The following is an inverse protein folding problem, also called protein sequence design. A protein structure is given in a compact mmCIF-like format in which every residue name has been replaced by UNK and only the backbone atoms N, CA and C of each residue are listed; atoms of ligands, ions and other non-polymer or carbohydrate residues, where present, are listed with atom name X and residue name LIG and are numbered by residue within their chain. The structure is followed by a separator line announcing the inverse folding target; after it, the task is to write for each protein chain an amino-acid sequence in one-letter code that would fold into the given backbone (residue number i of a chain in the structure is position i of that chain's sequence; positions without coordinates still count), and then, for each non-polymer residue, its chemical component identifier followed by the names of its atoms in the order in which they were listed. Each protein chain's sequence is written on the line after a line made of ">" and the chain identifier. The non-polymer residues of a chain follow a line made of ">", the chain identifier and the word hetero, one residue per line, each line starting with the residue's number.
data_IF_169801531075
#
_entry.id   IF_169801531075
#
_cell.length_a   1.000
_cell.length_b   1.000
_cell.length_c   1.000
_cell.angle_alpha   90.00
_cell.angle_beta   90.00
_cell.angle_gamma   90.00
#
_symmetry.space_group_name_H-M   'P 1'
#
loop_
_entity.id
_entity.type
_entity.pdbx_description
1 polymer ?
#
# COMPACT_ATOMS: atom_id res chain seq x y z
N UNK A 1 -15.09 -4.55 22.41
CA UNK A 1 -14.87 -5.87 21.51
C UNK A 1 -12.94 -5.31 21.77
N UNK A 2 -12.51 -6.64 22.23
CA UNK A 2 -10.81 -6.77 22.34
C UNK A 2 -10.34 -6.74 20.97
N UNK A 3 -9.67 -6.03 20.51
CA UNK A 3 -9.35 -6.09 19.60
C UNK A 3 -8.68 -7.18 18.98
N UNK A 4 -8.65 -7.98 17.63
CA UNK A 4 -7.84 -8.94 17.20
C UNK A 4 -6.60 -8.64 17.45
N UNK A 5 -6.36 -9.82 17.92
CA UNK A 5 -4.48 -9.62 17.93
C UNK A 5 -3.54 -9.21 16.52
N UNK A 6 -2.71 -8.55 16.38
CA UNK A 6 -1.60 -8.62 14.98
C UNK A 6 -0.86 -9.38 14.82
N UNK A 7 -0.85 -10.23 15.69
CA UNK A 7 -0.07 -11.60 15.27
C UNK A 7 -0.90 -12.38 14.63
N UNK A 8 -2.16 -12.74 15.27
CA UNK A 8 -3.17 -13.10 14.82
C UNK A 8 -3.50 -13.01 13.00
N UNK A 9 -3.85 -11.57 13.17
CA UNK A 9 -4.40 -10.71 11.51
C UNK A 9 -2.86 -11.30 10.87
N UNK A 10 -1.57 -11.28 11.42
CA UNK A 10 -0.62 -11.71 10.28
C UNK A 10 -0.67 -13.26 9.91
N UNK A 11 -1.23 -13.58 11.11
CA UNK A 11 -0.98 -15.26 10.69
C UNK A 11 -2.07 -15.95 10.02
N UNK A 12 -3.42 -15.14 9.63
CA UNK A 12 -4.40 -15.23 9.10
C UNK A 12 -4.27 -14.98 7.43
N UNK A 13 -2.97 -13.64 7.51
CA UNK A 13 -2.74 -13.25 6.01
C UNK A 13 -1.78 -14.45 5.31
N UNK A 14 -0.68 -15.00 5.92
CA UNK A 14 -0.14 -15.78 5.60
C UNK A 14 -0.61 -17.61 5.05
N UNK A 15 -1.71 -17.35 6.07
CA UNK A 15 -2.42 -19.00 5.30
C UNK A 15 -3.43 -18.49 4.75
N UNK A 16 -4.07 -17.31 4.55
CA UNK A 16 -4.88 -16.70 3.31
C UNK A 16 -5.20 -17.50 1.82
N UNK A 17 -6.14 -17.80 1.50
CA UNK A 17 -6.45 -18.75 -0.06
C UNK A 17 -7.11 -17.54 -0.89
N UNK A 18 -7.22 -16.41 -0.25
CA UNK A 18 -8.07 -16.18 -1.30
C UNK A 18 -8.28 -14.42 -1.17
N UNK A 19 -7.89 -13.45 -1.88
CA UNK A 19 -7.94 -12.09 -2.19
C UNK A 19 -8.50 -11.33 -1.55
N UNK A 20 -9.71 -11.49 -0.97
CA UNK A 20 -10.97 -11.22 -0.72
C UNK A 20 -10.87 -10.92 1.00
N UNK A 21 -10.40 -12.15 1.17
CA UNK A 21 -9.92 -11.98 2.56
C UNK A 21 -8.64 -11.56 3.37
N UNK A 22 -7.99 -11.19 2.37
CA UNK A 22 -6.99 -10.62 2.79
C UNK A 22 -7.32 -8.30 2.78
N UNK A 23 -8.02 -8.28 1.87
CA UNK A 23 -8.68 -7.11 1.85
C UNK A 23 -9.50 -6.71 2.52
N UNK A 24 -10.45 -7.80 3.37
CA UNK A 24 -10.95 -7.60 4.57
C UNK A 24 -10.53 -7.16 5.50
N UNK A 25 -8.98 -8.19 6.04
CA UNK A 25 -8.43 -7.75 7.25
C UNK A 25 -7.73 -6.73 7.14
N UNK A 26 -7.01 -6.45 6.14
CA UNK A 26 -6.11 -4.90 5.72
C UNK A 26 -8.08 -3.70 5.97
N UNK A 27 -8.59 -3.63 5.37
CA UNK A 27 -9.62 -2.90 5.45
C UNK A 27 -10.36 -2.46 7.03
N UNK A 28 -10.65 -3.38 7.44
CA UNK A 28 -10.87 -3.29 9.13
C UNK A 28 -9.99 -2.73 9.97
N UNK A 29 -8.77 -3.34 9.79
CA UNK A 29 -7.78 -2.39 10.46
C UNK A 29 -7.36 -1.06 10.11
N UNK A 30 -7.32 -1.19 8.80
CA UNK A 30 -7.27 0.37 8.18
C UNK A 30 -8.42 1.14 9.11
N UNK A 31 -9.41 1.01 8.68
CA UNK A 31 -10.78 1.82 9.25
C UNK A 31 -10.52 1.96 10.77
N UNK A 32 -10.51 1.28 11.08
CA UNK A 32 -10.36 1.84 12.93
C UNK A 32 -9.07 2.68 13.41
N UNK A 33 -7.83 2.88 12.57
CA UNK A 33 -6.83 4.03 12.43
C UNK A 33 -7.51 5.21 12.03
N UNK A 34 -8.75 5.05 11.15
CA UNK A 34 -9.37 6.36 10.16
C UNK A 34 -8.66 6.12 8.93
N UNK A 35 -8.38 4.89 8.11
CA UNK A 35 -8.13 5.48 6.55
C UNK A 35 -9.22 4.23 5.83
N UNK A 36 -9.50 4.95 4.69
CA UNK A 36 -10.30 4.23 3.82
C UNK A 36 -10.27 4.37 2.53
N UNK A 37 -9.05 4.98 2.57
CA UNK A 37 -8.62 4.48 1.27
C UNK A 37 -7.53 3.64 1.40
N UNK A 38 -6.77 3.20 0.28
CA UNK A 38 -6.10 1.76 0.30
C UNK A 38 -5.33 2.00 -1.07
N UNK A 39 -4.03 1.75 -1.21
CA UNK A 39 -3.68 1.36 -2.43
C UNK A 39 -2.64 0.23 -2.07
N UNK A 40 -2.40 -1.08 -2.92
CA UNK A 40 -1.38 -1.66 -3.37
C UNK A 40 -0.62 -1.89 -4.53
N UNK A 41 0.37 -1.64 -4.49
CA UNK A 41 1.04 -1.51 -6.03
C UNK A 41 2.58 -2.26 -5.91
N UNK A 42 2.78 -2.75 -6.80
CA UNK A 42 4.21 -3.08 -7.09
C UNK A 42 5.34 -2.30 -7.70
N UNK A 43 6.28 -1.86 -7.78
CA UNK A 43 7.17 -1.06 -8.37
C UNK A 43 8.70 -1.65 -8.54
N UNK A 44 9.05 -0.95 -9.43
CA UNK A 44 10.54 -1.17 -10.03
C UNK A 44 11.13 0.14 -10.21
N UNK A 45 12.70 0.06 -9.85
CA UNK A 45 13.06 1.65 -9.73
C UNK A 45 14.07 1.57 -11.40
N UNK A 46 12.99 1.76 -12.46
CA UNK A 46 13.18 1.90 -13.90
C UNK A 46 12.84 3.91 -14.30
N UNK A 47 14.16 3.82 -15.25
CA UNK A 47 13.81 5.41 -15.72
C UNK A 47 12.49 5.59 -16.22
N UNK A 48 11.78 4.70 -16.28
CA UNK A 48 9.98 4.48 -17.15
C UNK A 48 9.12 5.21 -16.35
N UNK A 49 8.75 4.60 -14.86
CA UNK A 49 8.27 4.99 -14.17
C UNK A 49 8.59 3.82 -12.74
N UNK A 50 8.01 4.30 -11.37
CA UNK A 50 8.10 3.59 -10.60
C UNK A 50 6.73 2.31 -10.13
N UNK A 51 5.80 2.57 -10.25
CA UNK A 51 4.52 1.81 -10.12
C UNK A 51 4.77 0.88 -11.78
N UNK A 52 5.18 -0.07 -11.18
CA UNK A 52 4.67 -1.71 -12.01
C UNK A 52 3.65 -2.27 -12.45
N UNK A 53 2.63 -2.57 -11.11
CA UNK A 53 1.09 -2.87 -11.06
C UNK A 53 0.12 -2.79 -10.29
N UNK A 54 -0.74 -2.25 -10.31
CA UNK A 54 -1.43 -2.04 -8.91
C UNK A 54 -2.47 -3.39 -8.50
N UNK A 55 -2.07 -3.49 -7.44
CA UNK A 55 -2.88 -5.03 -7.10
C UNK A 55 -4.36 -4.26 -6.43
N UNK A 56 -4.80 -3.78 -5.87
CA UNK A 56 -5.42 -2.98 -5.28
C UNK A 56 -5.84 -1.35 -4.93
N UNK A 57 -6.83 -1.03 -5.32
CA UNK A 57 -6.88 0.65 -5.10
C UNK A 57 -8.55 0.59 -4.88
N UNK A 58 -8.67 1.27 -3.95
CA UNK A 58 -10.09 1.60 -3.51
C UNK A 58 -10.13 3.34 -2.99
N UNK A 59 -11.42 3.59 -2.82
CA UNK A 59 -11.60 5.06 -2.06
C UNK A 59 -11.24 6.26 -2.91
N UNK A 60 -12.22 7.41 -2.45
CA UNK A 60 -12.19 8.23 -3.06
C UNK A 60 -10.80 9.17 -2.78
N UNK A 61 -9.88 8.91 -3.76
CA UNK A 61 -8.54 9.61 -3.53
C UNK A 61 -7.78 10.87 -3.85
N UNK A 62 -8.82 11.53 -4.30
CA UNK A 62 -9.07 12.79 -4.75
C UNK A 62 -10.20 13.52 -4.27
N UNK A 63 -10.71 13.59 -3.41
CA UNK A 63 -11.65 13.98 -2.68
C UNK A 63 -12.99 14.50 -3.75
N UNK A 64 -13.23 14.16 -4.56
CA UNK A 64 -14.34 14.19 -5.51
C UNK A 64 -15.68 13.57 -5.51
N UNK A 65 -15.56 12.35 -4.64
CA UNK A 65 -16.88 11.73 -4.39
C UNK A 65 -16.89 10.33 -5.18
N UNK A 66 -15.79 10.01 -6.40
CA UNK A 66 -15.56 9.04 -6.99
C UNK A 66 -14.32 8.24 -6.61
N UNK A 67 -14.74 7.05 -6.80
CA UNK A 67 -13.41 5.82 -6.97
C UNK A 67 -12.06 5.80 -8.15
N UNK A 68 -11.44 6.26 -7.69
CA UNK A 68 -10.61 6.05 -9.09
C UNK A 68 -10.04 4.81 -9.38
N UNK A 69 -10.08 4.80 -11.15
CA UNK A 69 -9.19 3.57 -11.39
C UNK A 69 -7.60 4.04 -11.23
N UNK A 70 -7.00 2.60 -11.59
CA UNK A 70 -5.57 2.58 -11.78
C UNK A 70 -4.71 3.75 -12.47
N UNK A 71 -5.12 3.79 -13.84
CA UNK A 71 -4.53 4.57 -14.43
C UNK A 71 -4.63 6.03 -14.18
N UNK A 72 -6.23 6.67 -13.70
CA UNK A 72 -5.54 7.96 -13.06
C UNK A 72 -4.84 8.30 -11.60
N UNK A 73 -4.71 6.88 -10.90
CA UNK A 73 -3.98 6.95 -9.95
C UNK A 73 -2.46 7.12 -10.27
N UNK A 74 -1.84 6.29 -10.99
CA UNK A 74 -0.77 6.22 -11.65
C UNK A 74 -0.31 7.66 -12.08
N UNK A 75 -1.63 8.44 -12.56
CA UNK A 75 -0.83 9.61 -13.75
C UNK A 75 -1.01 10.80 -12.55
N UNK A 76 -1.48 11.16 -11.41
CA UNK A 76 -1.82 11.64 -10.64
C UNK A 76 -0.88 11.80 -9.65
N UNK A 77 -0.97 10.37 -8.98
CA UNK A 77 -0.35 10.28 -7.69
C UNK A 77 1.28 11.08 -7.44
N UNK A 78 1.98 12.04 -6.93
CA UNK A 78 3.17 12.51 -7.01
C UNK A 78 4.36 12.27 -5.81
N UNK A 79 3.09 11.48 -4.93
CA UNK A 79 3.80 10.80 -3.73
C UNK A 79 4.47 9.41 -3.72
N UNK A 80 4.50 8.83 -4.89
CA UNK A 80 5.35 7.53 -5.25
C UNK A 80 6.38 7.80 -5.62
N UNK A 81 6.80 9.15 -6.35
CA UNK A 81 8.32 9.35 -6.23
C UNK A 81 9.30 9.58 -4.60
N UNK A 82 8.40 9.72 -3.71
CA UNK A 82 9.01 9.60 -2.67
C UNK A 82 9.35 8.48 -1.89
N UNK A 83 8.72 7.03 -2.49
CA UNK A 83 9.41 5.77 -2.22
C UNK A 83 10.22 6.04 -2.55
N UNK A 84 11.55 6.06 -3.38
CA UNK A 84 12.70 5.86 -3.50
C UNK A 84 13.73 6.71 -2.74
N UNK A 85 12.90 7.74 -2.22
CA UNK A 85 14.06 8.35 -1.36
C UNK A 85 13.93 8.09 0.15
N UNK A 86 12.99 6.70 0.98
CA UNK A 86 12.65 6.30 1.79
C UNK A 86 12.86 5.08 2.23
N UNK A 87 13.57 4.58 3.26
CA UNK A 87 13.39 3.70 3.40
C UNK A 87 12.33 2.98 4.96
N UNK A 88 11.48 3.87 5.35
CA UNK A 88 11.04 3.75 6.51
C UNK A 88 9.18 4.56 5.84
N UNK A 89 8.32 4.01 6.23
CA UNK A 89 7.01 4.28 6.25
C UNK A 89 6.63 5.86 6.94
N UNK A 90 6.29 6.51 6.20
CA UNK A 90 6.12 8.06 6.94
C UNK A 90 4.84 8.80 6.37
N UNK A 91 4.28 9.49 7.05
CA UNK A 91 3.15 10.49 6.88
C UNK A 91 3.41 11.59 6.00
N UNK A 92 2.11 11.71 5.11
CA UNK A 92 1.93 12.66 4.17
C UNK A 92 0.36 13.25 4.17
N UNK A 93 0.90 14.90 3.83
CA UNK A 93 -0.81 15.31 3.70
C UNK A 93 -0.67 15.96 2.18
N UNK A 94 -2.22 16.08 2.06
CA UNK A 94 -2.60 17.50 0.81
C UNK A 94 -2.84 18.74 1.42
N UNK A 95 -2.79 19.09 2.46
CA UNK A 95 -3.07 20.36 3.17
C UNK A 95 -1.25 21.00 3.81
N UNK A 96 -1.14 22.21 3.43
CA UNK A 96 -0.10 22.75 3.43
C UNK A 96 0.16 23.23 4.83
N UNK A 97 -1.16 23.56 5.43
CA UNK A 97 -0.96 24.47 6.87
C UNK A 97 -1.06 23.44 8.04
N UNK A 98 -0.79 21.94 8.02
CA UNK A 98 -0.40 20.89 8.95
C UNK A 98 1.03 21.33 9.12
N UNK A 99 1.00 20.04 10.30
CA UNK A 99 2.36 19.96 10.84
C UNK A 99 3.68 19.29 10.26
N UNK A 100 4.40 20.14 9.45
CA UNK A 100 5.53 19.54 8.62
C UNK A 100 6.53 18.58 9.15
N UNK A 101 6.48 18.69 10.60
CA UNK A 101 7.68 17.73 11.24
C UNK A 101 6.81 15.58 10.90
N UNK A 102 5.45 16.05 11.46
CA UNK A 102 5.18 15.11 11.09
C UNK A 102 4.60 14.44 9.86
N UNK A 103 4.01 15.33 9.12
CA UNK A 103 3.94 15.16 7.60
C UNK A 103 4.77 15.51 6.58
N UNK A 104 4.71 14.94 5.54
CA UNK A 104 5.07 15.28 4.26
C UNK A 104 4.26 16.06 3.42
N UNK A 105 4.45 17.08 3.10
CA UNK A 105 3.53 18.02 2.30
C UNK A 105 3.26 17.81 0.54
N UNK A 106 2.66 17.27 0.55
CA UNK A 106 2.22 16.79 -1.17
C UNK A 106 2.14 18.10 -2.21
N UNK A 107 3.40 18.07 -3.12
CA UNK A 107 3.29 18.50 -3.71
C UNK A 107 2.46 18.98 -4.80
N UNK A 108 1.65 20.07 -5.17
CA UNK A 108 0.69 19.75 -6.43
C UNK A 108 -0.24 19.04 -6.30
N UNK A 109 -0.82 18.93 -5.22
CA UNK A 109 -2.24 17.66 -4.72
C UNK A 109 -3.36 17.97 -6.11
N UNK A 110 -3.43 16.79 -5.94
CA UNK A 110 -4.80 16.74 -6.84
C UNK A 110 -6.05 16.35 -5.95
N UNK A 111 -6.83 17.39 -5.21
CA UNK A 111 -8.13 17.85 -4.57
C UNK A 111 -7.40 18.10 -3.16
N UNK A 112 -8.16 17.84 -1.71
CA UNK A 112 -7.85 18.42 -0.75
C UNK A 112 -8.32 18.07 -0.01
N UNK A 113 -7.80 17.77 1.36
CA UNK A 113 -8.35 17.40 2.54
C UNK A 113 -8.10 15.78 2.99
N UNK A 114 -7.22 15.10 2.41
CA UNK A 114 -6.57 13.97 2.76
C UNK A 114 -5.66 14.09 3.17
N UNK A 115 -5.08 13.25 3.91
CA UNK A 115 -3.77 12.93 4.46
C UNK A 115 -3.30 11.10 4.64
N UNK A 116 -2.38 10.90 4.63
CA UNK A 116 -2.55 9.31 4.72
C UNK A 116 -0.72 8.57 5.73
N UNK A 117 -0.39 7.31 4.98
CA UNK A 117 0.40 6.65 5.32
C UNK A 117 1.08 5.80 4.14
N UNK A 118 2.39 6.25 3.90
CA UNK A 118 2.84 5.27 2.85
C UNK A 118 4.06 4.19 3.77
N UNK A 119 3.90 3.31 3.01
CA UNK A 119 4.33 1.97 3.69
C UNK A 119 5.15 1.50 2.18
N UNK A 120 6.49 1.88 2.40
CA UNK A 120 7.50 1.53 1.14
C UNK A 120 7.72 -0.29 1.64
N UNK A 121 7.57 -1.61 0.52
CA UNK A 121 7.62 -2.50 0.70
C UNK A 121 9.21 -3.08 0.44
N UNK A 122 9.98 -3.63 1.13
CA UNK A 122 11.40 -4.17 0.90
C UNK A 122 11.19 -5.85 1.02
N UNK A 123 11.95 -6.22 -0.59
CA UNK A 123 12.22 -8.05 -0.15
C UNK A 123 13.87 -7.73 -0.52
N UNK A 124 14.44 -9.10 -0.33
CA UNK A 124 16.07 -9.33 -0.49
C UNK A 124 16.42 -8.62 -1.97
N UNK A 125 15.74 -8.45 -2.82
CA UNK A 125 16.34 -7.75 -4.00
C UNK A 125 16.15 -6.10 -4.04
N UNK A 126 15.50 -5.54 -2.76
CA UNK A 126 15.33 -3.99 -2.92
C UNK A 126 14.23 -3.98 -2.46
N UNK A 127 13.54 -2.41 -3.39
CA UNK A 127 12.01 -1.95 -3.20
C UNK A 127 10.99 -3.13 -4.20
N UNK A 128 10.63 -3.74 -3.57
CA UNK A 128 9.11 -4.53 -4.13
C UNK A 128 7.79 -3.84 -4.48
N UNK A 129 7.78 -2.72 -3.59
CA UNK A 129 6.45 -1.76 -3.97
C UNK A 129 6.03 -0.96 -2.65
N UNK A 130 4.91 -0.80 -2.78
CA UNK A 130 4.15 -0.29 -1.59
C UNK A 130 2.86 -0.06 -1.64
N UNK A 131 2.40 0.04 0.13
CA UNK A 131 1.21 0.15 0.58
C UNK A 131 0.80 1.50 0.76
N UNK A 132 -0.16 2.39 0.18
CA UNK A 132 -0.48 3.59 0.48
C UNK A 132 -1.85 3.37 1.70
N UNK A 133 -2.15 4.05 2.35
CA UNK A 133 -3.06 4.56 3.31
C UNK A 133 -3.83 5.79 3.37
N UNK A 134 -4.99 6.13 3.32
CA UNK A 134 -5.67 7.26 3.18
C UNK A 134 -6.75 7.50 3.77
N UNK A 135 -7.04 9.22 4.22
CA UNK A 135 -8.31 9.18 5.02
C UNK A 135 -8.43 10.30 5.30
N UNK A 136 -9.57 11.44 5.56
CA UNK A 136 -9.82 12.54 5.70
C UNK A 136 -9.38 13.06 7.77
N UNK A 137 -9.15 11.80 8.64
CA UNK A 137 -9.59 12.14 9.86
C UNK A 137 -8.70 10.73 10.13
N UNK A 138 -6.86 10.75 9.97
CA UNK A 138 -6.39 9.50 9.94
C UNK A 138 -5.57 9.48 11.67
N UNK A 139 -5.58 8.25 12.32
CA UNK A 139 -4.38 8.61 13.39
C UNK A 139 -3.31 8.46 13.01
N UNK A 140 -2.42 8.99 13.42
CA UNK A 140 -0.73 8.96 13.04
C UNK A 140 0.31 8.68 13.89
N UNK A 141 -0.21 8.52 15.06
CA UNK A 141 0.55 7.84 16.26
C UNK A 141 1.54 7.04 15.67
N UNK A 142 2.55 6.70 16.49
CA UNK A 142 4.20 6.06 16.37
C UNK A 142 3.05 4.51 16.48
N UNK A 143 2.03 4.02 17.42
CA UNK A 143 1.44 2.71 17.33
C UNK A 143 0.52 2.40 15.89
N UNK A 144 -0.17 3.30 14.91
CA UNK A 144 -0.49 3.46 14.01
C UNK A 144 0.47 3.14 12.84
N UNK A 145 1.30 3.77 13.19
CA UNK A 145 2.53 3.69 12.26
C UNK A 145 2.93 2.16 12.21
N UNK A 146 3.21 1.38 13.37
CA UNK A 146 3.78 0.17 13.10
C UNK A 146 2.66 -0.82 13.02
N UNK A 147 1.65 -0.88 13.64
CA UNK A 147 0.97 -1.64 13.36
C UNK A 147 0.72 -1.73 11.87
N UNK A 148 0.28 -0.64 11.33
CA UNK A 148 -0.40 -1.01 9.89
C UNK A 148 0.84 -1.29 8.96
N UNK A 149 1.87 -0.65 9.32
CA UNK A 149 3.08 -1.04 8.55
C UNK A 149 3.49 -2.50 8.29
N UNK A 150 3.48 -2.96 9.45
CA UNK A 150 3.89 -4.58 9.69
C UNK A 150 2.37 -5.28 9.04
N UNK A 151 1.31 -5.00 9.22
CA UNK A 151 0.18 -5.92 8.39
C UNK A 151 -0.07 -5.23 6.93
N UNK A 152 0.74 -4.37 6.85
CA UNK A 152 0.70 -4.10 5.30
C UNK A 152 1.89 -4.57 4.57
N UNK A 153 2.68 -4.67 5.26
CA UNK A 153 3.79 -5.74 5.09
C UNK A 153 3.42 -6.84 4.41
N UNK A 154 3.10 -7.80 5.44
CA UNK A 154 2.62 -8.84 5.10
C UNK A 154 1.28 -9.18 4.65
N UNK A 155 0.01 -8.03 4.28
CA UNK A 155 -0.89 -8.40 3.10
C UNK A 155 -0.25 -8.16 2.06
N UNK A 156 0.31 -7.02 1.62
CA UNK A 156 1.37 -6.94 0.13
C UNK A 156 1.79 -8.22 -0.24
N UNK A 157 2.72 -8.94 0.50
CA UNK A 157 3.12 -10.45 -0.11
C UNK A 157 2.12 -11.60 -0.27
N UNK A 158 0.75 -11.33 0.65
CA UNK A 158 -0.16 -12.34 0.52
C UNK A 158 -1.09 -12.16 -0.92
N UNK A 159 -1.11 -11.40 -0.93
CA UNK A 159 -1.74 -11.07 -2.41
C UNK A 159 -0.82 -10.74 -4.08
N UNK A 160 0.77 -10.66 -3.73
CA UNK A 160 1.24 -10.95 -4.59
C UNK A 160 1.33 -12.14 -4.91
N UNK A 161 1.30 -13.47 -3.87
CA UNK A 161 1.24 -14.33 -3.92
C UNK A 161 0.10 -14.82 -4.48
N UNK A 162 -1.50 -14.74 -4.49
CA UNK A 162 -2.38 -14.63 -4.46
C UNK A 162 -2.93 -14.48 -5.86
N UNK A 163 -2.52 -13.36 -6.29
CA UNK A 163 -2.85 -12.59 -7.76
C UNK A 163 -1.68 -13.05 -8.75
N UNK A 164 -0.56 -13.47 -8.55
CA UNK A 164 0.38 -13.55 -9.74
C UNK A 164 0.74 -15.19 -9.46
N UNK A 165 0.56 -15.85 -8.64
CA UNK A 165 0.73 -17.15 -8.43
C UNK A 165 -0.46 -17.87 -9.60
N UNK A 166 -1.37 -16.74 -10.22
CA UNK A 166 -2.59 -17.62 -11.39
C UNK A 166 -2.12 -16.86 -12.62
N UNK A 167 -1.01 -15.91 -12.61
CA UNK A 167 -0.45 -15.59 -13.83
C UNK A 167 0.69 -17.10 -14.80
N UNK A 168 0.01 -17.57 -15.80
CA UNK A 168 0.66 -18.48 -16.57
C UNK A 168 1.92 -18.31 -16.87
N UNK A 169 2.13 -16.82 -17.38
CA UNK A 169 3.45 -16.74 -17.67
C UNK A 169 4.84 -16.86 -16.80
N UNK A 170 4.38 -16.44 -15.42
CA UNK A 170 5.11 -16.43 -14.08
C UNK A 170 5.38 -18.03 -13.88
N UNK A 171 4.42 -19.03 -14.26
CA UNK A 171 4.62 -20.48 -13.49
C UNK A 171 5.19 -20.48 -14.79
N UNK A 172 5.14 -20.90 -15.94
CA UNK A 172 6.20 -21.43 -16.56
C UNK A 172 7.43 -20.74 -17.00
N UNK A 173 7.98 -19.52 -16.42
CA UNK A 173 9.21 -19.00 -15.71
C UNK A 173 10.23 -19.81 -15.04
N UNK A 174 9.26 -20.16 -13.64
CA UNK A 174 10.04 -20.52 -12.92
C UNK A 174 10.32 -22.72 -12.79
N UNK A 175 9.07 -22.85 -14.02
CA UNK A 175 9.62 -24.42 -14.19
C UNK A 175 10.96 -24.35 -15.08
N UNK A 176 10.33 -23.25 -16.16
CA UNK A 176 12.29 -23.09 -16.26
C UNK A 176 13.40 -22.76 -15.98
N UNK A 177 13.39 -21.94 -14.75
CA UNK A 177 14.38 -22.10 -13.49
C UNK A 177 14.64 -23.30 -12.80
N UNK A 178 13.95 -23.89 -12.82
CA UNK A 178 14.09 -25.22 -11.78
C UNK A 178 14.25 -26.17 -12.47
N UNK A 179 14.10 -26.55 -13.85
CA UNK A 179 14.43 -27.29 -15.02
C UNK A 179 16.50 -26.92 -15.46
N UNK A 180 16.81 -25.64 -14.98
CA UNK A 180 18.18 -25.27 -15.44
C UNK A 180 18.61 -25.47 -14.24
N UNK A 181 18.53 -25.28 -13.46
CA UNK A 181 19.03 -25.97 -11.75
C UNK A 181 19.28 -27.46 -11.79
#
# INVERSE_FOLDING_TARGET
>A
MPAVDLITLISQLEESHSFSTVQDIVRQRAHFYGYDKIVFFSAHSTLDGIIERIYWIEGDWFDDGENIDAATYIKYCPITRHIIETDRPFFWTKKPDVNREQYRVVAKPKGSGIHGLQIPIFGHLGLEGAVSLGGKAIDSSPRARCELSLLSTYAFFAARRLLESSDPNRSALLSKREKEG
#
